data_IF_235464369753
#
_entry.id   IF_235464369753
#
_cell.length_a   1.000
_cell.length_b   1.000
_cell.length_c   1.000
_cell.angle_alpha   90.00
_cell.angle_beta   90.00
_cell.angle_gamma   90.00
#
_symmetry.space_group_name_H-M   'P 1'
#
loop_
_entity.id
_entity.type
_entity.pdbx_description
1 polymer ?
#
# COMPACT_ATOMS: atom_id res chain seq x y z
N UNK A 1 -36.83 -18.82 -66.81
CA UNK A 1 -38.25 -18.00 -66.76
C UNK A 1 -38.73 -18.74 -66.03
N UNK A 2 -39.47 -18.81 -64.98
CA UNK A 2 -39.89 -18.05 -63.91
C UNK A 2 -39.78 -19.19 -62.62
N UNK A 3 -38.75 -18.97 -61.67
CA UNK A 3 -39.34 -18.18 -60.40
C UNK A 3 -39.88 -19.24 -59.22
N UNK A 4 -38.93 -19.97 -58.36
CA UNK A 4 -39.63 -19.93 -57.42
C UNK A 4 -39.45 -19.13 -55.84
N UNK A 5 -40.20 -18.97 -55.48
CA UNK A 5 -39.98 -18.66 -53.79
C UNK A 5 -41.09 -19.28 -53.20
N UNK A 6 -40.72 -20.80 -52.33
CA UNK A 6 -42.21 -20.95 -51.44
C UNK A 6 -41.76 -19.69 -50.18
N UNK A 7 -43.08 -19.44 -49.69
CA UNK A 7 -43.02 -18.60 -48.36
C UNK A 7 -42.96 -19.63 -47.10
N UNK A 8 -41.65 -19.69 -46.20
CA UNK A 8 -42.33 -20.51 -45.34
C UNK A 8 -42.13 -20.16 -44.10
N UNK A 9 -42.91 -20.42 -43.20
CA UNK A 9 -42.85 -20.29 -41.71
C UNK A 9 -41.65 -20.61 -41.19
N UNK A 10 -41.91 -19.40 -40.58
CA UNK A 10 -40.33 -19.22 -39.50
C UNK A 10 -41.05 -18.61 -38.46
N UNK A 11 -40.96 -19.51 -37.48
CA UNK A 11 -40.98 -18.79 -36.14
C UNK A 11 -39.95 -17.66 -35.24
N UNK A 12 -41.01 -16.65 -35.23
CA UNK A 12 -40.03 -15.59 -34.24
C UNK A 12 -39.90 -16.36 -32.81
N UNK A 13 -38.58 -16.90 -32.94
CA UNK A 13 -37.81 -17.55 -32.05
C UNK A 13 -37.50 -15.88 -31.65
N UNK A 14 -37.16 -15.51 -30.88
CA UNK A 14 -36.24 -14.19 -30.07
C UNK A 14 -35.65 -15.03 -29.08
N UNK A 15 -34.42 -14.95 -29.75
CA UNK A 15 -33.33 -15.50 -29.20
C UNK A 15 -32.96 -14.40 -28.08
N UNK A 16 -33.54 -14.46 -26.79
CA UNK A 16 -32.86 -13.95 -25.64
C UNK A 16 -31.29 -14.18 -25.83
N UNK A 17 -30.84 -14.00 -26.30
CA UNK A 17 -29.15 -12.90 -26.73
C UNK A 17 -28.74 -12.78 -24.96
N UNK A 18 -28.87 -14.27 -24.03
CA UNK A 18 -28.24 -13.31 -22.46
C UNK A 18 -26.75 -13.35 -23.02
N UNK A 19 -26.53 -12.14 -23.05
CA UNK A 19 -25.24 -12.02 -22.84
C UNK A 19 -23.99 -13.06 -21.92
N UNK A 20 -23.21 -13.37 -22.24
CA UNK A 20 -22.29 -14.47 -21.03
C UNK A 20 -22.24 -13.13 -19.91
N UNK A 21 -23.41 -13.36 -18.76
CA UNK A 21 -22.81 -12.97 -17.44
C UNK A 21 -21.24 -12.71 -17.50
N UNK A 22 -20.78 -11.92 -17.35
CA UNK A 22 -19.10 -11.37 -17.06
C UNK A 22 -19.06 -11.77 -15.06
N UNK A 23 -20.44 -12.23 -14.79
CA UNK A 23 -19.95 -12.50 -13.33
C UNK A 23 -19.65 -13.37 -13.18
N UNK A 24 -18.13 -13.12 -12.41
CA UNK A 24 -16.98 -13.52 -11.61
C UNK A 24 -15.51 -13.54 -12.12
N UNK A 25 -15.57 -12.86 -13.33
CA UNK A 25 -13.85 -12.84 -14.29
C UNK A 25 -13.51 -11.74 -13.11
N UNK A 26 -13.94 -11.14 -12.57
CA UNK A 26 -13.26 -9.93 -10.95
C UNK A 26 -14.09 -9.82 -10.31
N UNK A 27 -13.21 -9.46 -9.26
CA UNK A 27 -13.99 -8.79 -7.36
C UNK A 27 -13.72 -7.18 -7.90
N UNK A 28 -14.96 -6.73 -7.39
CA UNK A 28 -14.81 -4.88 -6.55
C UNK A 28 -14.34 -5.19 -5.18
N UNK A 29 -13.26 -4.47 -4.84
CA UNK A 29 -12.70 -4.07 -3.69
C UNK A 29 -12.71 -2.90 -3.57
N UNK A 30 -12.88 -2.19 -2.21
CA UNK A 30 -12.89 -0.89 -2.28
C UNK A 30 -13.15 0.05 -3.61
N UNK A 31 -13.91 0.05 -4.51
CA UNK A 31 -13.72 0.63 -5.73
C UNK A 31 -12.91 0.28 -7.26
N UNK A 32 -11.64 -0.83 -6.75
CA UNK A 32 -11.10 -1.74 -7.22
C UNK A 32 -10.80 -2.56 -7.52
N UNK A 33 -11.10 -2.74 -8.96
CA UNK A 33 -11.59 -3.94 -9.74
C UNK A 33 -9.88 -4.99 -9.92
N UNK A 34 -9.83 -6.13 -9.42
CA UNK A 34 -9.04 -7.13 -9.30
C UNK A 34 -9.49 -8.49 -10.11
N UNK A 35 -8.71 -8.84 -10.49
CA UNK A 35 -9.09 -10.10 -11.18
C UNK A 35 -9.22 -11.47 -10.69
N UNK A 36 -9.82 -12.57 -11.17
CA UNK A 36 -9.96 -13.76 -10.08
C UNK A 36 -8.69 -14.14 -10.31
N UNK A 37 -8.45 -15.22 -9.34
CA UNK A 37 -7.36 -15.75 -8.75
C UNK A 37 -6.51 -14.92 -8.89
N UNK A 38 -6.36 -14.20 -8.59
CA UNK A 38 -5.21 -12.66 -8.00
C UNK A 38 -5.11 -12.45 -6.29
N UNK A 39 -4.13 -12.65 -5.68
CA UNK A 39 -3.59 -12.03 -4.80
C UNK A 39 -3.54 -10.03 -4.84
N UNK A 40 -3.69 -9.25 -3.71
CA UNK A 40 -3.43 -8.29 -4.03
C UNK A 40 -3.24 -7.18 -2.36
N UNK A 41 -3.05 -6.08 -2.29
CA UNK A 41 -2.77 -5.48 -0.88
C UNK A 41 -4.15 -5.54 -0.62
N UNK A 42 -4.33 -5.33 0.95
CA UNK A 42 -5.84 -4.85 1.84
C UNK A 42 -5.60 -2.97 1.51
N UNK A 43 -6.48 -2.58 1.79
CA UNK A 43 -6.75 -0.95 1.92
C UNK A 43 -6.40 -0.54 3.84
N UNK A 44 -6.19 -1.60 4.47
CA UNK A 44 -5.31 -1.50 5.61
C UNK A 44 -4.14 -1.61 5.92
N UNK A 45 -3.60 -1.60 4.85
CA UNK A 45 -1.85 -1.59 4.65
C UNK A 45 -0.91 -2.62 4.99
N UNK A 46 -1.97 -4.11 5.35
CA UNK A 46 -1.38 -5.03 6.20
C UNK A 46 -1.35 -6.28 5.39
N UNK A 47 -2.63 -6.50 5.34
CA UNK A 47 -3.31 -7.79 4.87
C UNK A 47 -2.98 -7.87 3.52
N UNK A 48 -3.20 -8.99 2.87
CA UNK A 48 -2.95 -9.56 1.62
C UNK A 48 -4.56 -9.89 1.58
N UNK A 49 -5.52 -9.34 0.52
CA UNK A 49 -6.39 -10.08 -0.28
C UNK A 49 -6.26 -10.77 -1.42
N UNK A 50 -7.43 -12.05 -1.42
CA UNK A 50 -7.63 -12.68 -2.76
C UNK A 50 -9.17 -12.86 -3.35
N UNK A 51 -9.12 -12.33 -4.84
CA UNK A 51 -10.50 -12.25 -5.60
C UNK A 51 -10.88 -14.19 -5.80
N UNK A 52 -12.01 -14.37 -5.13
CA UNK A 52 -12.37 -15.73 -5.17
C UNK A 52 -13.01 -15.58 -6.63
N UNK A 53 -13.40 -14.58 -7.55
CA UNK A 53 -14.61 -14.50 -8.12
C UNK A 53 -16.05 -14.02 -7.47
N UNK A 54 -17.01 -14.15 -8.68
CA UNK A 54 -18.23 -14.12 -8.34
C UNK A 54 -18.06 -12.32 -7.04
N UNK A 55 -17.97 -12.11 -7.17
CA UNK A 55 -17.35 -10.60 -6.09
C UNK A 55 -17.01 -10.80 -4.79
N UNK A 56 -16.62 -12.29 -4.66
CA UNK A 56 -15.74 -12.52 -3.48
C UNK A 56 -14.51 -12.44 -3.07
N UNK A 57 -14.44 -11.89 -1.77
CA UNK A 57 -12.86 -11.03 -1.34
C UNK A 57 -12.62 -11.50 -0.10
N UNK A 58 -11.54 -12.66 0.35
CA UNK A 58 -10.73 -12.80 1.26
C UNK A 58 -9.53 -12.39 1.57
N UNK A 59 -9.63 -12.06 2.82
CA UNK A 59 -8.14 -11.06 3.20
C UNK A 59 -7.85 -12.07 4.16
N UNK A 60 -6.38 -11.62 4.71
CA UNK A 60 -5.82 -12.12 5.79
C UNK A 60 -6.38 -11.69 7.19
N UNK A 61 -5.80 -11.71 8.19
CA UNK A 61 -6.23 -11.10 9.54
C UNK A 61 -5.38 -11.22 10.02
N UNK A 62 -3.83 -10.44 10.49
CA UNK A 62 -2.75 -10.08 10.63
C UNK A 62 -3.48 -8.55 11.30
N UNK A 63 -3.20 -8.60 12.17
CA UNK A 63 -3.01 -7.58 13.23
C UNK A 63 -2.48 -6.08 12.64
N UNK A 64 -2.36 -5.34 11.79
CA UNK A 64 -1.83 -4.21 11.78
C UNK A 64 -0.93 -3.45 12.01
N UNK A 65 0.48 -3.44 12.65
CA UNK A 65 1.22 -2.69 13.67
C UNK A 65 1.43 -1.38 13.29
N UNK A 66 0.87 -0.73 13.79
CA UNK A 66 1.17 1.04 13.64
C UNK A 66 3.05 1.13 13.43
N UNK A 67 3.56 1.31 12.68
CA UNK A 67 5.07 1.58 13.01
C UNK A 67 5.23 2.84 13.51
N UNK A 68 5.01 3.03 14.63
CA UNK A 68 5.33 4.77 15.70
C UNK A 68 6.45 4.88 15.13
N UNK A 69 6.89 5.86 14.71
CA UNK A 69 8.35 6.30 13.80
C UNK A 69 8.31 7.87 13.94
N UNK A 70 9.55 8.07 14.40
CA UNK A 70 10.04 9.85 13.81
C UNK A 70 10.76 10.35 12.60
N UNK A 71 10.52 10.77 11.56
CA UNK A 71 11.49 11.51 10.92
C UNK A 71 12.22 12.63 11.26
N UNK A 72 13.99 12.02 11.03
CA UNK A 72 14.45 13.44 11.37
C UNK A 72 15.95 13.42 10.71
N UNK A 73 16.01 14.65 9.97
CA UNK A 73 17.52 14.73 9.16
C UNK A 73 17.46 13.68 7.98
N UNK A 74 16.32 13.57 7.10
CA UNK A 74 16.21 12.12 6.16
C UNK A 74 16.24 10.30 6.36
N UNK A 75 16.62 10.81 7.91
CA UNK A 75 16.44 9.20 8.97
C UNK A 75 15.23 8.90 9.47
N UNK A 76 14.59 7.41 9.95
CA UNK A 76 13.46 6.92 10.80
C UNK A 76 14.28 6.38 11.61
N UNK A 77 13.34 6.92 12.80
CA UNK A 77 13.96 6.16 14.36
C UNK A 77 12.60 5.55 14.86
N UNK A 78 12.77 4.97 15.78
CA UNK A 78 11.56 4.19 16.27
C UNK A 78 10.99 5.39 17.18
N UNK A 79 9.39 4.82 17.85
CA UNK A 79 9.41 5.53 19.11
C UNK A 79 10.10 5.07 20.48
N UNK A 80 10.10 5.52 21.27
CA UNK A 80 10.77 4.96 22.56
C UNK A 80 12.92 5.06 22.24
N UNK A 81 13.21 5.61 21.15
CA UNK A 81 14.90 5.39 20.61
C UNK A 81 15.06 6.53 21.06
N UNK A 82 16.87 6.54 21.61
CA UNK A 82 17.43 7.56 21.54
C UNK A 82 18.32 7.69 20.25
N UNK A 83 19.17 8.53 19.98
CA UNK A 83 19.71 8.84 18.65
C UNK A 83 20.57 9.74 18.56
N UNK A 84 21.91 10.06 17.95
CA UNK A 84 22.59 11.49 17.79
C UNK A 84 22.05 12.58 17.03
N UNK A 85 22.37 13.74 17.58
CA UNK A 85 21.62 14.62 16.60
C UNK A 85 22.70 14.84 15.88
N UNK A 86 22.27 15.54 14.50
CA UNK A 86 23.37 16.33 12.98
C UNK A 86 24.45 16.81 13.78
N UNK A 87 24.04 17.43 14.74
CA UNK A 87 25.43 18.12 15.94
C UNK A 87 26.48 17.58 16.34
N UNK A 88 26.33 16.14 15.79
CA UNK A 88 26.99 14.91 16.24
C UNK A 88 27.26 15.47 17.87
N UNK A 89 26.43 16.40 18.70
CA UNK A 89 26.96 16.69 19.94
C UNK A 89 25.87 16.55 20.66
N UNK A 90 24.37 17.21 20.55
CA UNK A 90 23.57 16.54 20.93
C UNK A 90 22.62 15.16 20.98
N UNK A 91 21.55 15.08 21.82
CA UNK A 91 21.36 13.35 21.63
C UNK A 91 19.70 13.63 21.66
N UNK A 92 19.34 12.88 20.80
CA UNK A 92 17.44 13.08 20.07
C UNK A 92 17.03 11.84 20.75
N UNK A 93 15.74 11.99 20.83
CA UNK A 93 14.77 10.84 21.67
C UNK A 93 13.53 10.90 20.59
N UNK A 94 13.33 9.81 20.06
CA UNK A 94 11.37 10.16 19.48
C UNK A 94 10.73 10.07 20.50
N UNK A 95 9.99 10.50 20.91
CA UNK A 95 9.49 11.00 22.40
C UNK A 95 7.48 9.78 22.01
N UNK A 96 7.34 10.17 20.20
CA UNK A 96 6.14 10.10 19.55
C UNK A 96 6.09 10.23 18.19
N UNK A 97 4.97 9.55 17.69
CA UNK A 97 5.06 9.48 16.28
C UNK A 97 5.17 10.93 15.55
N UNK A 98 5.81 11.11 14.80
CA UNK A 98 6.92 12.22 14.42
C UNK A 98 7.22 13.70 15.42
N UNK A 99 7.46 12.95 16.98
CA UNK A 99 7.19 14.34 17.48
C UNK A 99 8.95 13.36 18.17
N UNK A 100 10.20 14.46 18.01
CA UNK A 100 11.42 14.61 17.85
C UNK A 100 11.52 15.73 19.22
N UNK A 101 12.55 14.76 20.30
CA UNK A 101 13.02 16.16 21.41
C UNK A 101 14.49 15.72 21.50
N UNK A 102 15.50 16.58 21.29
CA UNK A 102 16.59 16.64 21.34
C UNK A 102 17.23 17.78 22.70
N UNK A 103 18.26 17.13 23.00
CA UNK A 103 19.09 17.86 24.13
C UNK A 103 19.13 19.25 23.45
N UNK A 104 19.45 19.98 24.93
CA UNK A 104 20.11 21.33 24.41
C UNK A 104 21.24 21.68 25.21
N UNK A 105 22.55 21.54 24.91
CA UNK A 105 23.87 21.67 24.92
C UNK A 105 24.81 22.43 24.23
N UNK A 106 25.38 23.53 24.70
CA UNK A 106 26.60 24.01 24.04
C UNK A 106 27.55 23.43 23.14
N UNK A 107 27.87 23.45 21.86
CA UNK A 107 28.82 22.61 21.46
C UNK A 107 30.22 22.79 21.03
N UNK A 108 31.14 22.41 21.06
CA UNK A 108 32.24 22.91 20.89
C UNK A 108 32.69 22.49 19.69
N UNK A 109 32.92 23.65 18.26
CA UNK A 109 33.03 23.53 17.16
C UNK A 109 33.76 22.32 16.78
N UNK A 110 34.20 21.71 15.81
CA UNK A 110 34.89 20.12 15.39
C UNK A 110 36.34 21.06 15.45
N UNK A 111 36.70 22.31 14.74
CA UNK A 111 37.95 22.99 14.39
C UNK A 111 38.96 23.74 16.00
N UNK A 112 37.78 23.48 17.56
CA UNK A 112 38.32 23.71 18.37
C UNK A 112 40.04 23.62 18.83
N UNK A 113 40.08 22.23 18.57
CA UNK A 113 41.30 21.58 18.87
C UNK A 113 42.10 21.58 17.46
N UNK A 114 43.07 22.26 17.11
CA UNK A 114 44.13 21.86 16.49
C UNK A 114 44.62 20.43 16.39
N UNK A 115 44.32 19.55 15.80
CA UNK A 115 45.31 18.77 16.46
C UNK A 115 46.71 18.77 15.94
N UNK A 116 47.19 18.62 17.19
CA UNK A 116 48.99 18.50 17.45
C UNK A 116 48.78 17.40 17.03
N UNK A 117 49.24 17.02 15.76
CA UNK A 117 50.45 16.28 15.34
C UNK A 117 51.52 16.08 16.07
N UNK A 118 50.94 14.94 16.87
CA UNK A 118 52.08 14.62 17.87
C UNK A 118 53.23 13.22 17.54
N UNK A 119 54.54 13.81 16.92
CA UNK A 119 55.19 12.90 16.95
C UNK A 119 55.13 11.16 17.52
#
# INVERSE_FOLDING_TARGET
MKSFIFVGILTVLTAVLSAPSTQGEHCNYNGQIHQVNTSFPSSDGCNTCFCQGQDVVACTLIGCVSIEICHYNDQVYNVNTSFPSDDNCNTCYCQAPETVVCTYKACVPANFFPSTNGN
#
